data_IF_389381072074
#
_entry.id   IF_389381072074
#
_cell.length_a   1.000
_cell.length_b   1.000
_cell.length_c   1.000
_cell.angle_alpha   90.00
_cell.angle_beta   90.00
_cell.angle_gamma   90.00
#
_symmetry.space_group_name_H-M   'P 1'
#
loop_
_entity.id
_entity.type
_entity.pdbx_description
1 polymer ?
#
# COMPACT_ATOMS: atom_id res chain seq x y z
N UNK A 1 -49.12 5.23 9.59
CA UNK A 1 -48.14 4.39 8.82
C UNK A 1 -46.88 5.13 8.85
N UNK A 2 -45.61 4.29 9.58
CA UNK A 2 -44.47 5.25 9.76
C UNK A 2 -43.68 4.44 8.59
N UNK A 3 -43.32 4.96 8.29
CA UNK A 3 -42.35 4.57 7.16
C UNK A 3 -40.54 3.94 7.54
N UNK A 4 -40.59 3.04 7.53
CA UNK A 4 -39.02 2.80 8.05
C UNK A 4 -38.02 2.83 6.90
N UNK A 5 -37.54 3.74 7.67
CA UNK A 5 -36.01 4.03 6.96
C UNK A 5 -34.81 2.68 7.30
N UNK A 6 -35.08 1.68 6.45
CA UNK A 6 -34.09 0.90 6.59
C UNK A 6 -32.83 1.37 6.11
N UNK A 7 -31.70 1.31 6.90
CA UNK A 7 -30.42 0.83 6.78
C UNK A 7 -29.87 2.22 5.66
N UNK A 8 -29.47 3.22 6.59
CA UNK A 8 -28.52 3.98 5.79
C UNK A 8 -27.20 3.40 6.65
N UNK A 9 -27.00 1.62 6.03
CA UNK A 9 -25.43 1.52 6.54
C UNK A 9 -24.03 2.00 5.87
N UNK A 10 -24.27 3.62 6.50
CA UNK A 10 -22.37 3.67 5.45
C UNK A 10 -21.47 2.58 5.50
N UNK A 11 -21.34 1.73 4.85
CA UNK A 11 -20.62 0.81 5.25
C UNK A 11 -19.08 1.52 4.49
N UNK A 12 -17.89 1.90 5.66
CA UNK A 12 -16.99 1.52 5.10
C UNK A 12 -16.05 2.07 3.59
N UNK A 13 -16.58 2.82 3.80
CA UNK A 13 -16.10 4.04 2.40
C UNK A 13 -14.43 3.78 2.41
N UNK A 14 -14.21 3.40 3.88
CA UNK A 14 -12.76 3.85 4.28
C UNK A 14 -11.71 2.55 4.11
N UNK A 15 -11.97 1.16 3.69
CA UNK A 15 -11.80 0.14 3.48
C UNK A 15 -11.34 -0.29 2.02
N UNK A 16 -11.10 0.59 1.24
CA UNK A 16 -10.67 0.91 -0.07
C UNK A 16 -9.04 1.77 -0.08
N UNK A 17 -8.59 1.82 0.53
CA UNK A 17 -7.29 2.50 0.67
C UNK A 17 -6.59 1.86 -0.40
N UNK A 18 -7.09 2.16 -1.87
CA UNK A 18 -6.19 1.57 -2.98
C UNK A 18 -4.80 0.80 -2.71
N UNK A 19 -5.15 -0.94 -2.90
CA UNK A 19 -4.11 -1.85 -2.98
C UNK A 19 -2.66 -1.27 -3.74
N UNK A 20 -1.90 -0.39 -3.73
CA UNK A 20 -0.94 -0.29 -4.43
C UNK A 20 -0.62 -1.38 -5.05
N UNK A 21 -0.29 -1.36 -6.79
CA UNK A 21 -0.23 -1.95 -7.31
C UNK A 21 1.42 -2.55 -7.69
N UNK A 22 1.89 -3.55 -8.22
CA UNK A 22 3.24 -4.08 -8.26
C UNK A 22 3.85 -3.46 -8.70
N UNK A 23 3.69 -2.41 -10.01
CA UNK A 23 4.29 -2.03 -10.78
C UNK A 23 4.70 -0.64 -9.66
N UNK A 24 3.96 0.10 -9.04
CA UNK A 24 3.98 1.56 -8.39
C UNK A 24 5.08 0.66 -7.39
N UNK A 25 5.06 -0.39 -6.35
CA UNK A 25 5.96 -1.15 -5.86
C UNK A 25 7.42 -1.07 -6.61
N UNK A 26 6.95 -1.52 -7.63
CA UNK A 26 8.55 -1.82 -8.27
C UNK A 26 9.43 -0.45 -8.29
N UNK A 27 8.81 0.49 -9.03
CA UNK A 27 8.94 1.99 -9.38
C UNK A 27 9.79 2.83 -8.33
N UNK A 28 8.82 2.26 -6.80
CA UNK A 28 9.59 2.52 -5.45
C UNK A 28 10.67 2.21 -4.75
N UNK A 29 10.64 0.59 -4.69
CA UNK A 29 12.45 0.06 -4.65
C UNK A 29 13.28 0.81 -5.43
N UNK A 30 13.21 1.67 -6.38
CA UNK A 30 14.42 2.59 -6.77
C UNK A 30 14.29 4.04 -6.28
N UNK A 31 13.48 4.59 -5.77
CA UNK A 31 12.89 5.98 -4.97
C UNK A 31 13.79 5.40 -3.79
N UNK A 32 13.59 4.79 -2.88
CA UNK A 32 13.50 4.95 -1.51
C UNK A 32 14.80 3.82 -1.49
N UNK A 33 15.99 4.69 -0.55
CA UNK A 33 16.85 3.66 -0.26
C UNK A 33 17.13 2.91 0.56
N UNK A 34 16.41 2.76 1.55
CA UNK A 34 15.53 1.78 2.52
C UNK A 34 15.58 0.49 1.93
N UNK A 35 14.31 0.39 0.86
CA UNK A 35 13.62 -0.46 -0.15
C UNK A 35 15.15 -1.32 -0.62
N UNK A 36 15.61 -0.14 -1.47
CA UNK A 36 16.70 -0.83 -2.30
C UNK A 36 17.72 -1.17 -1.18
N UNK A 37 18.02 -1.07 0.21
CA UNK A 37 19.01 -1.74 0.41
C UNK A 37 18.35 -3.23 1.23
N UNK A 38 17.30 -3.10 1.83
CA UNK A 38 16.43 -4.00 2.34
C UNK A 38 16.30 -5.36 1.22
N UNK A 39 16.17 -4.39 -0.50
CA UNK A 39 15.99 -5.86 -1.20
C UNK A 39 17.57 -6.32 -1.68
N UNK A 40 18.26 -5.82 -1.55
CA UNK A 40 19.82 -5.90 -1.79
C UNK A 40 20.21 -6.94 -0.53
N UNK A 41 20.08 -6.53 0.67
CA UNK A 41 20.18 -7.43 1.68
C UNK A 41 19.20 -8.60 1.75
N UNK A 42 18.10 -8.69 0.85
CA UNK A 42 17.48 -9.89 1.05
C UNK A 42 17.79 -11.18 0.36
N UNK A 43 18.61 -11.01 -0.91
CA UNK A 43 19.58 -11.83 -2.27
C UNK A 43 17.76 -12.07 -2.98
N UNK A 44 16.93 -11.53 -2.34
CA UNK A 44 16.03 -12.39 -3.54
C UNK A 44 15.46 -11.69 -4.82
N UNK A 45 14.94 -12.21 -5.53
CA UNK A 45 14.36 -11.69 -7.01
C UNK A 45 13.53 -10.30 -6.63
N UNK A 46 13.76 -9.40 -7.58
CA UNK A 46 12.52 -7.76 -7.43
C UNK A 46 11.43 -8.16 -7.07
N UNK A 47 10.37 -9.07 -7.72
CA UNK A 47 9.25 -9.85 -7.97
C UNK A 47 9.12 -11.09 -6.41
N UNK A 48 9.86 -11.39 -6.19
CA UNK A 48 9.44 -12.02 -5.38
C UNK A 48 9.96 -11.10 -3.64
N UNK A 49 10.70 -10.23 -3.45
CA UNK A 49 10.91 -9.44 -2.62
C UNK A 49 9.83 -8.62 -2.59
N UNK A 50 9.11 -7.71 -3.48
CA UNK A 50 7.76 -7.43 -3.37
C UNK A 50 6.77 -8.19 -2.83
N UNK A 51 6.56 -9.17 -3.70
CA UNK A 51 5.19 -9.95 -2.84
C UNK A 51 5.60 -10.15 -1.62
N UNK A 52 6.68 -10.89 -1.02
CA UNK A 52 7.13 -10.67 0.56
C UNK A 52 6.61 -9.69 1.21
N UNK A 53 6.84 -8.50 1.02
CA UNK A 53 7.10 -7.25 1.90
C UNK A 53 6.02 -6.10 1.14
N UNK A 54 4.94 -6.55 0.25
CA UNK A 54 3.40 -5.75 -0.21
C UNK A 54 3.48 -4.83 1.19
N UNK A 55 3.10 -5.34 2.09
CA UNK A 55 2.57 -4.50 3.08
C UNK A 55 3.69 -3.36 4.09
N UNK A 56 5.15 -3.83 4.45
CA UNK A 56 5.86 -3.33 4.26
C UNK A 56 6.55 -1.80 3.66
N UNK A 57 6.27 -2.16 1.79
CA UNK A 57 6.62 -0.98 0.93
C UNK A 57 5.27 -0.13 0.84
N UNK A 58 4.46 -0.70 1.09
CA UNK A 58 2.68 0.14 1.12
C UNK A 58 2.56 1.25 2.17
N UNK A 59 3.26 0.48 3.34
CA UNK A 59 3.46 1.63 4.81
C UNK A 59 4.66 2.67 3.77
N UNK A 60 5.75 2.44 3.58
CA UNK A 60 7.15 3.49 3.07
C UNK A 60 6.53 4.18 2.01
N UNK A 61 5.26 3.69 0.60
CA UNK A 61 4.50 4.57 0.00
C UNK A 61 3.77 5.85 0.52
N UNK A 62 3.20 5.21 1.26
CA UNK A 62 2.16 6.01 2.50
C UNK A 62 2.51 6.85 2.98
N UNK A 63 3.71 6.56 3.56
CA UNK A 63 4.83 7.60 4.71
C UNK A 63 5.13 8.81 3.65
N UNK A 64 5.99 8.56 3.04
CA UNK A 64 6.31 9.58 1.97
C UNK A 64 5.35 10.20 1.19
N UNK A 65 4.40 10.01 0.40
CA UNK A 65 3.48 10.62 0.16
C UNK A 65 2.52 11.31 0.92
N UNK A 66 2.58 11.10 2.67
CA UNK A 66 2.56 11.86 3.04
C UNK A 66 2.62 13.34 3.76
N UNK A 67 4.03 13.07 4.09
CA UNK A 67 5.63 14.20 3.86
C UNK A 67 5.84 14.85 2.42
N UNK A 68 5.10 14.89 1.45
CA UNK A 68 5.09 15.34 0.21
C UNK A 68 3.86 16.40 0.53
N UNK A 69 3.19 16.49 1.47
CA UNK A 69 1.61 17.25 1.32
C UNK A 69 1.80 18.26 2.32
#
# INVERSE_FOLDING_TARGET
MSKDHDKASHGSQDARRHKIDHQTRNGWLHRDAGLQDAWRASGMTRDDFIRHNEGLIDKVIVANLDQDR
#
